data_IF_985693549122
#
_entry.id   IF_985693549122
#
_cell.length_a   1.000
_cell.length_b   1.000
_cell.length_c   1.000
_cell.angle_alpha   90.00
_cell.angle_beta   90.00
_cell.angle_gamma   90.00
#
_symmetry.space_group_name_H-M   'P 1'
#
loop_
_entity.id
_entity.type
_entity.pdbx_description
1 polymer ?
#
# COMPACT_ATOMS: atom_id res chain seq x y z
N UNK A 1 7.45 42.97 16.11
CA UNK A 1 6.00 44.16 16.73
C UNK A 1 5.47 43.06 16.08
N UNK A 2 3.92 43.18 16.96
CA UNK A 2 2.67 42.53 16.53
C UNK A 2 1.72 42.94 14.60
N UNK A 3 2.31 41.95 13.93
CA UNK A 3 1.44 42.11 12.62
C UNK A 3 0.70 41.35 12.02
N UNK A 4 -0.50 40.83 12.80
CA UNK A 4 -1.18 39.94 12.89
C UNK A 4 -2.81 40.87 12.34
N UNK A 5 -3.05 39.89 10.90
CA UNK A 5 -3.81 40.07 10.16
C UNK A 5 -5.09 40.18 10.42
N UNK A 6 -5.76 41.50 10.73
CA UNK A 6 -6.87 41.88 11.64
C UNK A 6 -7.90 40.74 10.59
N UNK A 7 -8.90 40.32 11.23
CA UNK A 7 -10.27 39.63 9.94
C UNK A 7 -10.53 40.26 9.69
N UNK A 8 -11.17 40.84 7.84
CA UNK A 8 -11.40 41.57 7.72
C UNK A 8 -12.76 41.25 7.05
N UNK A 9 -12.63 40.13 7.40
CA UNK A 9 -14.75 39.53 8.07
C UNK A 9 -15.16 38.89 8.87
N UNK A 10 -15.13 39.44 10.13
CA UNK A 10 -15.45 38.61 11.25
C UNK A 10 -17.16 37.77 11.13
N UNK A 11 -18.26 38.85 10.19
CA UNK A 11 -19.10 37.85 9.98
C UNK A 11 -19.03 35.89 9.09
N UNK A 12 -18.12 36.34 7.87
CA UNK A 12 -17.88 35.38 7.45
C UNK A 12 -17.17 34.37 8.10
N UNK A 13 -16.25 34.50 8.91
CA UNK A 13 -15.47 33.52 9.89
C UNK A 13 -16.59 32.84 10.43
N UNK A 14 -17.23 33.63 11.18
CA UNK A 14 -18.04 33.17 12.36
C UNK A 14 -19.24 31.89 11.58
N UNK A 15 -19.51 32.28 10.54
CA UNK A 15 -20.62 31.40 9.77
C UNK A 15 -20.03 30.31 9.30
N UNK A 16 -18.38 30.14 8.90
CA UNK A 16 -17.61 29.54 8.38
C UNK A 16 -17.55 28.01 9.84
N UNK A 17 -17.56 28.52 10.41
CA UNK A 17 -17.14 28.35 12.29
C UNK A 17 -18.71 27.32 12.20
N UNK A 18 -19.38 27.60 12.56
CA UNK A 18 -20.92 27.55 12.77
C UNK A 18 -21.31 26.43 11.98
N UNK A 19 -20.58 26.50 10.49
CA UNK A 19 -21.21 25.41 9.09
C UNK A 19 -20.01 24.26 9.63
N UNK A 20 -18.69 24.43 10.22
CA UNK A 20 -17.53 23.78 10.32
C UNK A 20 -18.15 22.79 11.67
N UNK A 21 -18.50 23.06 12.95
CA UNK A 21 -19.17 23.05 14.06
C UNK A 21 -20.77 21.78 13.52
N UNK A 22 -21.54 21.96 12.44
CA UNK A 22 -22.61 21.47 12.14
C UNK A 22 -22.13 20.50 11.24
N UNK A 23 -20.95 20.61 10.38
CA UNK A 23 -20.79 19.55 9.83
C UNK A 23 -20.06 18.20 10.86
N UNK A 24 -19.45 18.65 11.68
CA UNK A 24 -18.73 17.24 12.93
C UNK A 24 -19.90 16.69 13.45
N UNK A 25 -20.90 17.96 14.11
CA UNK A 25 -22.05 17.02 14.81
C UNK A 25 -22.57 16.36 13.55
N UNK A 26 -22.87 16.52 12.75
CA UNK A 26 -23.54 15.49 11.37
C UNK A 26 -22.32 14.80 11.38
N UNK A 27 -21.24 14.20 11.40
CA UNK A 27 -20.51 13.14 11.45
C UNK A 27 -20.91 12.50 12.95
N UNK A 28 -21.06 13.28 13.67
CA UNK A 28 -20.64 12.33 14.85
C UNK A 28 -22.15 11.67 15.54
N UNK A 29 -23.19 12.56 14.91
CA UNK A 29 -24.70 11.70 14.85
C UNK A 29 -25.08 10.87 14.05
N UNK A 30 -24.25 10.54 12.76
CA UNK A 30 -23.91 9.48 11.99
C UNK A 30 -23.38 8.47 12.63
N UNK A 31 -22.60 8.38 13.89
CA UNK A 31 -21.98 7.15 13.78
C UNK A 31 -20.18 6.94 13.25
N UNK A 32 -20.08 8.38 12.82
CA UNK A 32 -18.41 8.29 11.78
C UNK A 32 -17.64 8.90 12.84
N UNK A 33 -17.25 8.25 13.64
CA UNK A 33 -16.33 8.90 14.75
C UNK A 33 -14.80 9.36 14.46
N UNK A 34 -14.52 8.57 13.76
CA UNK A 34 -13.15 9.25 13.23
C UNK A 34 -13.22 10.46 12.19
N UNK A 35 -14.30 10.44 11.23
CA UNK A 35 -14.72 11.78 10.67
C UNK A 35 -15.12 13.17 11.97
N UNK A 36 -15.81 12.97 12.67
CA UNK A 36 -16.38 13.44 13.51
C UNK A 36 -14.72 14.21 14.54
N UNK A 37 -14.14 13.21 14.84
CA UNK A 37 -13.12 13.50 15.89
C UNK A 37 -11.70 14.56 14.85
N UNK A 38 -11.87 13.79 13.82
CA UNK A 38 -11.03 14.33 13.22
C UNK A 38 -11.08 16.17 12.66
N UNK A 39 -12.73 16.43 12.41
CA UNK A 39 -13.11 17.64 11.88
C UNK A 39 -12.89 18.43 13.43
N UNK A 40 -13.57 18.03 14.45
CA UNK A 40 -13.38 18.89 15.41
C UNK A 40 -11.64 18.69 15.92
N UNK A 41 -10.94 18.48 16.00
CA UNK A 41 -9.58 18.92 16.18
C UNK A 41 -9.18 19.66 14.78
N UNK A 42 -9.42 19.91 13.37
CA UNK A 42 -8.79 20.80 12.73
C UNK A 42 -9.74 21.86 13.30
N UNK A 43 -10.80 22.22 13.90
CA UNK A 43 -11.68 23.14 14.35
C UNK A 43 -10.89 23.79 15.38
N UNK A 44 -10.67 23.22 16.18
CA UNK A 44 -9.96 23.63 17.36
C UNK A 44 -8.46 24.07 16.50
N UNK A 45 -7.78 23.46 15.96
CA UNK A 45 -6.44 24.06 15.51
C UNK A 45 -6.64 25.40 14.88
N UNK A 46 -8.02 25.89 14.01
CA UNK A 46 -8.40 27.47 13.21
C UNK A 46 -8.99 27.71 14.27
N UNK A 47 -9.52 28.10 15.16
CA UNK A 47 -9.92 28.89 16.44
C UNK A 47 -8.98 28.48 17.67
N UNK A 48 -7.74 28.80 17.70
CA UNK A 48 -6.93 28.91 19.19
C UNK A 48 -7.56 29.34 19.99
N UNK A 49 -7.82 29.15 21.24
CA UNK A 49 -7.71 30.14 22.65
C UNK A 49 -9.29 30.31 22.94
N UNK A 50 -10.13 30.11 21.75
CA UNK A 50 -11.34 30.46 21.82
C UNK A 50 -12.51 29.86 22.17
N UNK A 51 -13.78 29.99 22.82
CA UNK A 51 -14.41 29.03 23.48
C UNK A 51 -14.92 27.55 22.78
N UNK A 52 -15.43 28.18 21.29
CA UNK A 52 -15.51 27.30 20.51
C UNK A 52 -14.51 26.16 20.25
N UNK A 53 -13.24 26.57 19.63
CA UNK A 53 -12.60 25.52 19.54
C UNK A 53 -11.80 24.76 21.38
N UNK A 54 -11.88 25.24 21.96
CA UNK A 54 -11.78 24.57 23.46
C UNK A 54 -12.91 23.23 23.80
N UNK A 55 -14.05 23.92 23.10
CA UNK A 55 -15.37 22.49 23.32
C UNK A 55 -14.85 22.00 21.98
N UNK A 56 -14.36 22.05 20.86
CA UNK A 56 -14.22 21.37 20.03
C UNK A 56 -13.16 20.12 20.29
N UNK A 57 -12.32 20.57 21.02
CA UNK A 57 -11.37 19.78 21.03
C UNK A 57 -11.72 18.86 22.41
N UNK A 58 -12.25 19.36 23.50
CA UNK A 58 -12.83 18.84 24.51
C UNK A 58 -13.82 17.32 23.76
N UNK A 59 -14.77 17.46 22.91
CA UNK A 59 -15.26 17.01 22.00
C UNK A 59 -14.51 15.78 21.45
N UNK A 60 -13.49 16.19 20.58
CA UNK A 60 -12.63 15.20 20.15
C UNK A 60 -11.56 14.45 20.76
N UNK A 61 -11.75 14.61 22.19
CA UNK A 61 -10.81 13.96 23.34
C UNK A 61 -11.88 12.66 23.60
N UNK A 62 -13.05 13.40 23.60
CA UNK A 62 -14.53 12.18 24.29
C UNK A 62 -14.55 11.14 23.31
N UNK A 63 -14.70 11.51 22.15
CA UNK A 63 -15.33 10.85 21.13
C UNK A 63 -13.66 9.82 20.29
N UNK A 64 -12.41 10.53 20.58
CA UNK A 64 -10.94 9.38 20.67
C UNK A 64 -10.73 8.81 21.92
N UNK A 65 -11.39 8.67 22.86
CA UNK A 65 -12.01 7.76 24.21
C UNK A 65 -12.89 6.23 23.86
N UNK A 66 -13.77 6.62 22.58
CA UNK A 66 -14.47 5.45 22.42
C UNK A 66 -14.30 4.37 21.92
N UNK A 67 -14.68 2.99 22.47
CA UNK A 67 -13.82 1.68 22.26
C UNK A 67 -14.03 1.66 20.80
N UNK A 68 -14.96 1.78 20.39
CA UNK A 68 -15.42 1.66 18.42
C UNK A 68 -13.85 2.62 17.88
N UNK A 69 -13.91 3.38 18.24
CA UNK A 69 -12.61 4.46 17.66
C UNK A 69 -11.50 3.88 17.87
N UNK A 70 -11.24 3.56 18.91
CA UNK A 70 -9.71 2.83 19.97
C UNK A 70 -9.41 1.17 18.78
N UNK A 71 -10.44 0.34 18.43
CA UNK A 71 -10.77 -0.35 17.96
C UNK A 71 -10.46 -0.50 16.39
N UNK A 72 -11.05 0.63 15.78
CA UNK A 72 -10.56 0.87 14.56
C UNK A 72 -8.90 1.33 14.45
N UNK A 73 -8.66 2.05 15.24
CA UNK A 73 -7.29 2.89 15.48
C UNK A 73 -6.11 1.34 15.34
N UNK A 74 -6.67 0.66 15.97
CA UNK A 74 -5.68 -0.67 16.62
C UNK A 74 -5.85 -1.42 15.58
N UNK A 75 -7.12 -1.66 14.86
CA UNK A 75 -6.90 -2.17 13.60
C UNK A 75 -6.23 -1.54 12.01
N UNK A 76 -6.08 -0.15 12.04
CA UNK A 76 -5.28 0.46 10.83
C UNK A 76 -4.22 0.52 11.44
N UNK A 77 -3.51 0.41 12.86
CA UNK A 77 -2.01 0.24 12.52
C UNK A 77 -1.64 -1.51 12.62
N UNK A 78 -2.56 -2.19 13.09
CA UNK A 78 -1.99 -4.02 13.10
C UNK A 78 -1.77 -4.22 11.41
N UNK A 79 -2.98 -3.21 10.28
CA UNK A 79 -2.99 -3.38 9.24
C UNK A 79 -1.61 -2.58 8.41
N UNK A 80 -1.00 -0.73 8.58
CA UNK A 80 0.11 -0.67 8.44
C UNK A 80 0.87 -1.61 8.77
N UNK A 81 1.01 -1.92 10.06
CA UNK A 81 2.57 -3.05 10.20
C UNK A 81 2.67 -4.31 9.13
N UNK A 82 1.97 -4.48 9.20
CA UNK A 82 1.47 -5.78 8.30
C UNK A 82 2.51 -5.37 6.97
N UNK A 83 1.39 -4.01 6.37
CA UNK A 83 1.89 -4.06 5.21
C UNK A 83 3.23 -3.38 5.04
N UNK A 84 3.87 -2.84 6.20
CA UNK A 84 5.40 -1.97 6.22
C UNK A 84 6.36 -3.71 6.33
N UNK A 85 6.10 -4.51 6.85
CA UNK A 85 6.71 -5.74 7.29
C UNK A 85 6.65 -6.23 5.76
N UNK A 86 5.57 -6.73 5.06
CA UNK A 86 5.48 -7.21 3.89
C UNK A 86 6.15 -6.43 2.92
N UNK A 87 6.04 -5.18 2.70
CA UNK A 87 6.84 -4.42 1.86
C UNK A 87 8.89 -4.58 2.36
N UNK A 88 8.87 -4.68 3.03
CA UNK A 88 10.16 -4.58 3.44
C UNK A 88 11.10 -6.16 3.37
N UNK A 89 9.71 -7.27 3.43
CA UNK A 89 9.97 -8.61 3.17
C UNK A 89 9.77 -8.47 1.86
N UNK A 90 10.05 -8.02 0.72
CA UNK A 90 9.70 -8.22 -0.72
C UNK A 90 10.59 -7.59 -1.35
N UNK A 91 10.94 -6.21 -0.59
CA UNK A 91 12.29 -5.12 -0.77
C UNK A 91 13.49 -6.09 -0.78
N UNK A 92 14.05 -6.64 0.08
CA UNK A 92 14.39 -8.07 0.59
C UNK A 92 15.31 -8.93 -0.42
N UNK A 93 13.87 -9.62 -0.76
CA UNK A 93 13.68 -10.66 -1.65
C UNK A 93 13.97 -10.30 -2.82
N UNK A 94 12.97 -9.31 -3.32
CA UNK A 94 14.18 -8.75 -4.72
C UNK A 94 15.76 -8.64 -4.73
N UNK A 95 15.72 -7.28 -3.81
CA UNK A 95 17.13 -7.38 -3.78
C UNK A 95 18.30 -8.33 -3.85
N UNK A 96 17.94 -9.75 -2.57
CA UNK A 96 18.88 -10.59 -2.53
C UNK A 96 19.05 -11.47 -4.16
N UNK A 97 17.65 -11.03 -4.82
CA UNK A 97 17.75 -12.04 -6.10
C UNK A 97 18.78 -11.13 -7.16
N UNK A 98 18.73 -9.89 -6.88
CA UNK A 98 19.52 -9.02 -7.60
C UNK A 98 21.23 -9.08 -7.27
N UNK A 99 21.34 -9.29 -6.35
CA UNK A 99 23.01 -9.37 -5.45
C UNK A 99 23.40 -10.88 -5.53
N UNK A 100 22.61 -11.99 -5.63
CA UNK A 100 22.76 -13.19 -5.34
C UNK A 100 23.98 -13.63 -6.27
N UNK A 101 25.07 -14.53 -6.41
CA UNK A 101 26.12 -14.68 -6.93
C UNK A 101 25.36 -15.81 -7.88
N UNK A 102 24.27 -16.07 -8.32
CA UNK A 102 23.89 -17.28 -9.10
C UNK A 102 22.00 -16.66 -8.84
N UNK A 103 21.66 -16.96 -10.09
CA UNK A 103 19.95 -17.05 -10.08
C UNK A 103 19.26 -17.70 -9.04
N UNK A 104 18.30 -17.05 -8.27
CA UNK A 104 17.50 -17.96 -7.17
C UNK A 104 16.39 -18.62 -7.84
N UNK A 105 16.48 -19.79 -7.03
CA UNK A 105 15.36 -20.91 -7.56
C UNK A 105 13.71 -19.89 -7.61
N UNK A 106 13.02 -19.88 -8.63
CA UNK A 106 11.29 -19.15 -8.68
C UNK A 106 10.84 -19.28 -7.40
N UNK A 107 10.97 -20.80 -6.96
CA UNK A 107 9.96 -21.32 -5.69
C UNK A 107 10.80 -20.67 -4.41
N UNK A 108 11.90 -19.90 -4.64
CA UNK A 108 12.79 -19.83 -3.29
C UNK A 108 12.98 -18.30 -3.38
N UNK A 109 12.55 -17.58 -4.63
CA UNK A 109 12.61 -15.80 -4.96
C UNK A 109 10.66 -16.24 -4.15
N UNK A 110 9.81 -16.22 -4.20
CA UNK A 110 8.32 -16.51 -3.97
C UNK A 110 8.16 -16.52 -2.67
N UNK A 111 8.97 -17.90 -1.95
CA UNK A 111 8.61 -18.08 -0.83
C UNK A 111 9.19 -16.90 0.27
N UNK A 112 10.34 -16.63 -0.24
CA UNK A 112 10.84 -15.47 0.81
C UNK A 112 10.51 -13.67 0.23
N UNK A 113 9.55 -14.16 -0.69
CA UNK A 113 8.73 -12.76 -0.80
C UNK A 113 7.29 -13.25 0.19
N UNK A 114 6.92 -14.20 0.24
CA UNK A 114 5.87 -14.51 1.13
C UNK A 114 4.50 -14.60 0.40
N UNK A 115 4.56 -14.98 -0.94
CA UNK A 115 3.42 -15.52 -2.10
C UNK A 115 2.55 -15.72 -1.24
N UNK A 116 2.54 -17.08 -0.21
CA UNK A 116 1.24 -18.11 0.25
C UNK A 116 0.79 -17.04 1.04
N UNK A 117 1.43 -16.59 1.89
CA UNK A 117 0.60 -16.05 2.97
C UNK A 117 0.23 -14.71 2.22
N UNK A 118 0.20 -14.17 1.19
CA UNK A 118 -0.55 -13.06 0.80
C UNK A 118 -1.87 -13.72 -0.28
N UNK A 119 -1.70 -14.98 -0.54
CA UNK A 119 -2.55 -15.73 -1.39
C UNK A 119 -3.99 -15.98 -0.09
N UNK A 120 -3.62 -16.82 0.55
CA UNK A 120 -4.26 -16.79 2.08
C UNK A 120 -4.77 -15.65 2.03
N UNK A 121 -4.26 -14.29 2.23
CA UNK A 121 -4.81 -13.10 3.02
C UNK A 121 -5.65 -12.62 1.40
N UNK A 122 -5.90 -12.69 0.17
CA UNK A 122 -6.62 -12.53 -1.30
C UNK A 122 -7.60 -13.06 -1.05
N UNK A 123 -7.95 -14.36 0.16
CA UNK A 123 -9.44 -15.66 -0.34
C UNK A 123 -9.74 -14.63 1.86
N UNK A 124 -9.52 -14.19 2.14
CA UNK A 124 -10.31 -13.10 3.55
C UNK A 124 -11.33 -13.00 3.25
N UNK A 125 -12.15 -13.07 4.10
CA UNK A 125 -13.56 -12.39 3.58
C UNK A 125 -13.44 -10.98 4.52
N UNK A 126 -12.48 -10.27 4.90
CA UNK A 126 -12.16 -8.95 5.24
C UNK A 126 -11.37 -8.51 3.86
N UNK A 127 -12.39 -7.49 3.65
CA UNK A 127 -12.25 -6.71 1.92
C UNK A 127 -11.17 -5.86 2.28
N UNK A 128 -10.67 -5.22 3.62
CA UNK A 128 -9.47 -4.78 3.34
C UNK A 128 -8.31 -5.44 3.16
N UNK A 129 -8.32 -6.33 3.87
CA UNK A 129 -7.02 -7.25 3.93
C UNK A 129 -6.95 -8.03 2.12
N UNK A 130 -7.99 -8.64 1.95
CA UNK A 130 -7.99 -9.14 0.01
C UNK A 130 -7.58 -7.87 -0.49
N UNK A 131 -7.89 -6.63 -0.48
CA UNK A 131 -8.03 -5.82 -1.46
C UNK A 131 -6.73 -5.53 -2.09
N UNK A 132 -5.90 -5.02 -0.13
CA UNK A 132 -4.67 -5.09 -0.03
C UNK A 132 -3.38 -6.48 -0.84
N UNK A 133 -4.16 -7.27 -0.33
CA UNK A 133 -3.37 -8.27 -0.33
C UNK A 133 -3.10 -8.63 -2.62
N UNK A 134 -4.60 -8.72 -2.64
CA UNK A 134 -4.44 -9.27 -4.41
C UNK A 134 -3.62 -8.10 -5.06
N UNK A 135 -3.58 -6.18 -4.78
CA UNK A 135 -3.01 -5.10 -5.14
C UNK A 135 -1.63 -5.41 -4.61
N UNK A 136 -0.88 -6.38 -3.63
CA UNK A 136 0.25 -6.45 -3.35
C UNK A 136 0.76 -7.90 -4.51
N UNK A 137 -0.04 -8.41 -4.72
CA UNK A 137 0.07 -9.85 -5.88
C UNK A 137 0.49 -9.30 -7.44
N UNK A 138 -0.29 -8.43 -7.89
CA UNK A 138 -0.08 -7.46 -9.05
C UNK A 138 1.33 -6.84 -9.06
N UNK A 139 1.53 -6.34 -8.02
CA UNK A 139 2.39 -5.29 -7.85
C UNK A 139 3.91 -6.44 -7.91
N UNK A 140 3.75 -7.44 -7.17
CA UNK A 140 4.96 -8.49 -7.55
C UNK A 140 5.13 -8.96 -8.69
N UNK A 141 3.96 -9.60 -9.64
CA UNK A 141 4.02 -9.94 -10.83
C UNK A 141 4.95 -9.07 -11.82
N UNK A 142 3.86 -7.79 -11.93
CA UNK A 142 4.86 -6.62 -12.58
C UNK A 142 6.30 -6.99 -12.64
N UNK A 143 6.73 -6.62 -11.02
CA UNK A 143 7.84 -6.86 -10.83
C UNK A 143 8.71 -7.86 -11.50
N UNK A 144 8.31 -9.18 -11.64
CA UNK A 144 9.15 -10.64 -12.31
C UNK A 144 8.89 -10.86 -13.37
N UNK A 145 8.07 -10.14 -14.08
CA UNK A 145 7.42 -11.08 -15.23
C UNK A 145 7.62 -9.67 -16.30
N UNK A 146 7.98 -8.59 -15.75
CA UNK A 146 7.91 -7.37 -16.43
C UNK A 146 9.49 -6.67 -16.23
N UNK A 147 9.47 -5.95 -14.68
CA UNK A 147 10.96 -5.13 -14.56
C UNK A 147 12.34 -5.86 -14.42
N UNK A 148 12.44 -6.62 -13.47
CA UNK A 148 12.87 -7.13 -13.40
C UNK A 148 13.76 -8.20 -14.58
N UNK A 149 13.08 -8.94 -15.65
CA UNK A 149 13.95 -9.31 -16.60
C UNK A 149 13.67 -8.51 -17.42
N UNK A 150 13.37 -7.71 -17.91
CA UNK A 150 13.87 -6.61 -18.49
C UNK A 150 15.46 -5.84 -17.91
N UNK A 151 15.39 -5.41 -16.14
CA UNK A 151 16.83 -5.41 -16.27
C UNK A 151 17.94 -6.28 -16.29
N UNK A 152 17.78 -7.58 -15.94
CA UNK A 152 18.61 -8.93 -16.41
C UNK A 152 18.99 -8.98 -17.49
N UNK A 153 18.24 -8.67 -18.40
CA UNK A 153 18.44 -9.10 -19.63
C UNK A 153 19.80 -7.71 -19.91
N UNK A 154 19.50 -6.76 -19.60
CA UNK A 154 20.12 -5.29 -20.02
C UNK A 154 21.44 -5.48 -19.24
N UNK A 155 21.84 -6.22 -18.16
CA UNK A 155 22.89 -6.67 -17.59
C UNK A 155 23.59 -7.96 -18.00
N UNK A 156 22.96 -8.45 -19.18
CA UNK A 156 23.58 -9.46 -19.82
C UNK A 156 23.40 -10.61 -18.67
N UNK A 157 22.33 -10.94 -18.07
CA UNK A 157 22.13 -12.24 -16.95
C UNK A 157 21.14 -12.90 -17.28
N UNK A 158 20.51 -13.73 -18.64
CA UNK A 158 19.36 -14.38 -19.18
C UNK A 158 19.32 -15.13 -17.94
N UNK A 159 20.16 -16.18 -17.27
CA UNK A 159 19.45 -16.95 -16.60
C UNK A 159 19.11 -16.65 -14.94
N UNK A 160 19.38 -15.44 -14.60
CA UNK A 160 17.83 -14.77 -13.89
C UNK A 160 16.93 -13.81 -14.27
N UNK A 161 16.98 -13.81 -15.65
CA UNK A 161 15.91 -12.90 -16.50
C UNK A 161 14.75 -14.32 -16.27
N UNK A 162 15.24 -15.46 -16.52
CA UNK A 162 14.57 -17.02 -16.89
C UNK A 162 13.79 -17.06 -15.39
N UNK A 163 14.88 -17.24 -14.54
CA UNK A 163 13.94 -17.27 -13.27
C UNK A 163 13.24 -16.13 -12.81
N UNK A 164 13.09 -14.91 -12.90
CA UNK A 164 12.01 -13.86 -12.88
C UNK A 164 10.66 -14.28 -13.19
N UNK A 165 11.51 -14.84 -14.84
CA UNK A 165 9.92 -15.27 -16.06
C UNK A 165 9.25 -16.48 -15.25
N UNK A 166 10.12 -17.48 -14.52
CA UNK A 166 9.29 -18.75 -14.31
C UNK A 166 8.66 -18.28 -12.48
N UNK A 167 9.28 -17.30 -11.90
CA UNK A 167 8.40 -17.06 -10.91
C UNK A 167 7.65 -16.60 -11.45
N UNK A 168 7.44 -15.56 -12.18
CA UNK A 168 6.01 -14.58 -12.52
C UNK A 168 5.03 -15.78 -13.21
N UNK A 169 4.98 -16.62 -14.15
CA UNK A 169 4.49 -17.83 -14.29
C UNK A 169 3.76 -18.98 -13.25
N UNK A 170 4.30 -18.69 -12.20
CA UNK A 170 3.67 -19.25 -10.97
C UNK A 170 2.92 -18.61 -10.44
N UNK A 171 2.56 -17.18 -10.52
CA UNK A 171 1.76 -16.59 -10.07
C UNK A 171 0.70 -16.35 -11.07
N UNK A 172 0.52 -16.05 -12.39
CA UNK A 172 -0.32 -16.13 -13.25
C UNK A 172 0.35 -16.02 -14.56
N UNK A 173 -0.59 -16.56 -15.95
CA UNK A 173 -0.31 -16.73 -17.48
C UNK A 173 0.35 -15.58 -17.62
N UNK A 174 1.21 -15.42 -18.80
CA UNK A 174 2.53 -14.47 -18.95
C UNK A 174 1.93 -14.04 -20.27
N UNK A 175 1.52 -12.47 -20.65
CA UNK A 175 1.14 -12.32 -21.80
C UNK A 175 1.71 -11.06 -22.19
N UNK A 176 1.47 -10.20 -23.76
CA UNK A 176 1.66 -9.10 -24.03
C UNK A 176 3.29 -8.87 -23.94
N UNK A 177 3.85 -7.84 -23.52
CA UNK A 177 5.20 -7.76 -23.25
C UNK A 177 6.08 -8.29 -22.55
N UNK A 178 5.66 -9.28 -21.73
CA UNK A 178 5.78 -10.25 -21.02
C UNK A 178 6.63 -11.49 -21.58
N UNK A 179 5.92 -11.91 -22.53
CA UNK A 179 6.08 -12.88 -23.75
C UNK A 179 7.19 -12.72 -24.65
N UNK A 180 7.59 -11.32 -25.23
CA UNK A 180 8.49 -10.92 -25.54
C UNK A 180 9.33 -10.67 -24.89
N UNK A 181 9.44 -10.83 -23.52
CA UNK A 181 10.78 -10.66 -22.72
C UNK A 181 11.36 -12.33 -22.43
N UNK A 182 10.10 -13.31 -22.78
CA UNK A 182 10.58 -14.92 -22.57
C UNK A 182 11.31 -15.06 -23.96
N UNK A 183 11.11 -14.91 -24.89
CA UNK A 183 11.34 -14.71 -26.36
C UNK A 183 12.67 -14.11 -26.42
N UNK A 184 12.92 -13.53 -25.81
CA UNK A 184 14.36 -12.49 -25.88
C UNK A 184 15.60 -13.11 -24.98
N UNK A 185 14.76 -13.80 -23.52
CA UNK A 185 15.35 -14.16 -23.00
C UNK A 185 16.12 -15.77 -23.51
N UNK A 186 15.03 -16.72 -24.15
CA UNK A 186 15.54 -17.77 -25.06
C UNK A 186 16.62 -18.22 -25.75
N UNK A 187 17.07 -16.83 -26.67
CA UNK A 187 17.64 -16.28 -27.64
C UNK A 187 19.13 -16.20 -26.85
N UNK A 188 19.51 -15.70 -25.43
CA UNK A 188 20.24 -15.61 -24.94
C UNK A 188 20.99 -17.03 -23.85
N UNK A 189 19.76 -17.65 -23.95
CA UNK A 189 20.04 -19.47 -23.40
C UNK A 189 20.31 -20.56 -24.00
N UNK A 190 20.94 -21.46 -23.17
CA UNK A 190 21.44 -22.51 -23.74
C UNK A 190 20.23 -23.22 -24.07
N UNK A 191 19.80 -24.10 -24.71
CA UNK A 191 18.77 -24.74 -25.40
C UNK A 191 17.94 -25.14 -24.24
N UNK A 192 18.92 -25.98 -23.40
CA UNK A 192 18.02 -26.65 -22.50
C UNK A 192 17.52 -25.98 -21.28
N UNK A 193 17.94 -24.35 -20.88
CA UNK A 193 17.38 -23.71 -20.22
C UNK A 193 16.38 -22.86 -20.71
N UNK A 194 16.50 -22.95 -22.13
CA UNK A 194 14.97 -21.79 -23.08
C UNK A 194 14.08 -22.94 -22.67
N UNK A 195 14.07 -24.35 -23.19
CA UNK A 195 12.83 -25.19 -23.18
C UNK A 195 11.97 -25.37 -21.57
N UNK A 196 13.00 -24.65 -20.67
CA UNK A 196 12.12 -24.18 -19.13
C UNK A 196 11.32 -23.18 -19.10
N UNK A 197 11.92 -22.22 -20.27
CA UNK A 197 10.62 -20.98 -19.62
C UNK A 197 9.22 -21.57 -20.04
N UNK A 198 8.72 -20.12 -19.13
CA UNK A 198 7.10 -20.88 -19.23
C UNK A 198 7.01 -20.45 -20.87
N UNK A 199 5.22 -20.82 -20.85
CA UNK A 199 4.84 -20.95 -22.16
C UNK A 199 4.18 -19.78 -21.94
N UNK A 200 4.29 -18.84 -23.81
CA UNK A 200 2.74 -18.04 -23.24
C UNK A 200 1.56 -18.17 -23.79
N UNK A 201 0.71 -17.36 -23.27
CA UNK A 201 -0.64 -17.46 -23.39
C UNK A 201 -1.65 -16.43 -24.60
#
# INVERSE_FOLDING_TARGET
MLGGRRPIDTAYVARQLALDLRHADSLERAGQWDGAELRYREIALDVPGRPEGRLALARADEIGKRDALLTLREHIRLSAETDLSDATREFSALQAARTSPSALAPETLLERIGVESLRRRAASPDSTQRDAALRRLSNIAAWVSFYEPRSFLAAGEPARAAASLRAAAMLGPLRGESCDLVRRTAEQLPREDAQRLPPCS
#
